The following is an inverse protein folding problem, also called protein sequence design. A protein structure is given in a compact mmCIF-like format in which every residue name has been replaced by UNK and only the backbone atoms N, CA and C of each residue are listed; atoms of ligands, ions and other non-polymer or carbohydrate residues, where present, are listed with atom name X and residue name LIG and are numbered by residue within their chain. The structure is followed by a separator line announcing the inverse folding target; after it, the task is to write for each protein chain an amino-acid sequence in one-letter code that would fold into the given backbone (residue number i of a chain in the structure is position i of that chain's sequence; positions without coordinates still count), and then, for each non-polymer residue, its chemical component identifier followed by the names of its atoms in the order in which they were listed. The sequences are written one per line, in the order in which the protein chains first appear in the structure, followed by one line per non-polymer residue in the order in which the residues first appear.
data_IF_575605133215
#
_entry.id   IF_575605133215
#
_cell.length_a   1.000
_cell.length_b   1.000
_cell.length_c   1.000
_cell.angle_alpha   90.00
_cell.angle_beta   90.00
_cell.angle_gamma   90.00
#
_symmetry.space_group_name_H-M   'P 1'
#
loop_
_entity.id
_entity.type
_entity.pdbx_description
1 polymer ?
#
# COMPACT_ATOMS: atom_id res chain seq x y z
N UNK A 1 4.27 -1.70 -33.11
CA UNK A 1 4.74 -1.31 -31.45
C UNK A 1 4.08 -0.98 -30.75
N UNK A 2 2.58 -1.76 -30.89
CA UNK A 2 1.17 -1.54 -30.02
C UNK A 2 1.09 -2.91 -29.41
N UNK A 3 1.48 -4.08 -30.59
CA UNK A 3 0.98 -5.43 -29.47
C UNK A 3 1.72 -6.07 -28.73
N UNK A 4 3.01 -5.37 -28.23
CA UNK A 4 3.98 -6.08 -27.32
C UNK A 4 3.59 -5.63 -26.18
N UNK A 5 2.81 -4.60 -25.93
CA UNK A 5 2.37 -4.06 -24.38
C UNK A 5 1.26 -5.15 -23.83
N UNK A 6 0.28 -5.77 -24.83
CA UNK A 6 -0.74 -6.95 -24.36
C UNK A 6 -0.10 -7.71 -23.17
N UNK A 7 1.05 -8.12 -23.40
CA UNK A 7 1.21 -9.63 -22.79
C UNK A 7 2.80 -9.10 -21.72
N UNK A 8 2.73 -8.14 -21.59
CA UNK A 8 3.90 -7.70 -20.27
C UNK A 8 2.31 -7.33 -18.84
N UNK A 9 2.22 -7.98 -18.21
CA UNK A 9 1.47 -7.95 -17.07
C UNK A 9 1.84 -5.99 -16.46
N UNK A 10 0.73 -5.49 -16.66
CA UNK A 10 0.98 -4.22 -16.07
C UNK A 10 1.43 -4.10 -14.79
N UNK A 11 2.41 -4.31 -14.75
CA UNK A 11 2.94 -3.93 -12.69
C UNK A 11 2.24 -2.94 -12.29
N UNK A 12 1.31 -3.66 -11.21
CA UNK A 12 0.37 -2.94 -10.17
C UNK A 12 1.21 -1.59 -10.03
N UNK A 13 0.79 -0.30 -10.73
CA UNK A 13 1.72 1.19 -10.12
C UNK A 13 1.11 1.54 -8.41
N UNK A 14 2.19 1.62 -7.74
CA UNK A 14 1.61 1.87 -6.12
C UNK A 14 1.72 3.40 -6.31
N UNK A 15 0.91 4.67 -5.66
CA UNK A 15 0.62 5.65 -5.35
C UNK A 15 2.52 6.40 -5.39
N UNK A 16 2.65 5.62 -3.69
CA UNK A 16 3.97 5.58 -3.12
C UNK A 16 5.29 5.56 -3.57
N UNK A 17 5.50 4.41 -4.81
CA UNK A 17 6.85 4.21 -4.98
C UNK A 17 6.91 4.48 -6.25
N UNK A 18 8.09 4.99 -6.85
CA UNK A 18 8.86 5.45 -8.00
C UNK A 18 8.66 6.69 -8.57
N UNK A 19 9.54 7.47 -9.57
CA UNK A 19 9.46 8.33 -10.18
C UNK A 19 8.33 9.47 -10.76
N UNK A 20 8.07 10.15 -10.46
CA UNK A 20 7.22 10.69 -11.44
C UNK A 20 6.50 10.63 -12.44
N UNK A 21 7.45 10.03 -13.59
CA UNK A 21 6.99 9.84 -14.94
C UNK A 21 6.56 8.53 -15.03
N UNK A 22 6.19 8.04 -14.03
CA UNK A 22 4.92 6.46 -13.74
C UNK A 22 3.61 7.49 -14.39
N UNK A 23 3.41 8.82 -13.65
CA UNK A 23 2.19 9.44 -13.99
C UNK A 23 1.64 9.87 -15.50
N UNK A 24 2.94 10.18 -16.19
CA UNK A 24 2.76 10.82 -17.79
C UNK A 24 2.89 9.23 -18.36
N UNK A 25 3.23 7.96 -17.61
CA UNK A 25 2.91 6.62 -18.24
C UNK A 25 1.74 6.36 -18.25
N UNK A 26 0.96 6.07 -17.66
CA UNK A 26 -0.31 6.19 -17.03
C UNK A 26 -1.21 6.86 -17.85
N UNK A 27 -1.05 7.75 -17.98
CA UNK A 27 -1.91 8.91 -19.04
C UNK A 27 -1.70 8.30 -20.79
N UNK A 28 -0.06 7.91 -20.76
CA UNK A 28 -0.97 7.12 -22.35
C UNK A 28 -0.88 5.56 -22.48
N UNK A 29 -1.59 5.03 -21.01
CA UNK A 29 -2.06 3.62 -21.87
C UNK A 29 -3.04 3.74 -22.10
N UNK A 30 -3.32 2.39 -23.13
CA UNK A 30 -4.86 2.30 -23.96
C UNK A 30 -5.86 2.05 -23.29
N UNK A 31 -5.92 2.22 -22.45
CA UNK A 31 -6.68 1.60 -21.21
C UNK A 31 -8.22 2.80 -21.08
N UNK A 32 -9.03 2.46 -20.57
CA UNK A 32 -10.01 3.60 -20.32
C UNK A 32 -10.24 3.98 -18.93
N UNK A 33 -9.72 2.93 -18.07
CA UNK A 33 -9.58 3.22 -16.61
C UNK A 33 -8.12 2.87 -16.28
N UNK A 34 -7.83 3.28 -15.38
CA UNK A 34 -6.66 3.48 -14.45
C UNK A 34 -6.31 2.79 -13.43
N UNK A 35 -5.71 1.91 -12.92
CA UNK A 35 -5.41 1.13 -11.89
C UNK A 35 -4.07 1.49 -11.29
N UNK A 36 -4.33 2.06 -10.16
CA UNK A 36 -3.21 2.39 -8.89
C UNK A 36 -3.57 1.52 -7.63
N UNK A 37 -2.38 0.86 -7.11
CA UNK A 37 -2.48 0.27 -5.68
C UNK A 37 -2.01 1.52 -4.59
N UNK A 38 -2.25 1.35 -3.30
CA UNK A 38 -1.50 2.50 -2.37
C UNK A 38 -1.40 1.49 -0.71
N UNK A 39 -0.22 1.23 -0.56
CA UNK A 39 -0.65 1.17 1.41
C UNK A 39 -0.78 2.87 2.11
N UNK A 40 -0.80 3.47 1.55
CA UNK A 40 -0.97 4.82 2.10
C UNK A 40 -2.48 5.01 2.88
N UNK A 41 -1.82 5.16 4.32
CA UNK A 41 -3.48 5.75 5.19
C UNK A 41 -4.07 7.03 4.12
N UNK A 42 -5.47 6.78 4.28
CA UNK A 42 -6.10 8.44 4.01
C UNK A 42 -5.97 9.41 4.63
N UNK A 43 -5.36 9.78 5.97
CA UNK A 43 -4.72 10.78 6.63
C UNK A 43 -2.90 11.68 5.53
N UNK A 44 -2.42 10.22 4.30
CA UNK A 44 -1.50 10.77 3.67
C UNK A 44 -2.06 11.43 2.46
N UNK A 45 -2.92 11.43 2.43
CA UNK A 45 -3.52 11.35 1.08
C UNK A 45 -4.90 12.16 0.60
N UNK A 46 -4.91 12.93 -0.24
CA UNK A 46 -5.82 13.95 -0.99
C UNK A 46 -7.15 13.65 -1.72
N UNK A 47 -8.06 12.66 -0.20
CA UNK A 47 -9.42 11.98 -0.60
C UNK A 47 -10.60 12.79 -1.28
N UNK A 48 -10.28 14.24 -0.78
CA UNK A 48 -11.23 15.28 -1.63
C UNK A 48 -10.81 15.49 -2.98
N UNK A 49 -9.32 15.64 -4.00
CA UNK A 49 -9.15 15.49 -4.78
C UNK A 49 -9.53 13.76 -5.65
N UNK A 50 -9.86 12.62 -4.88
CA UNK A 50 -10.02 11.53 -5.31
C UNK A 50 -11.58 11.23 -5.50
N UNK A 51 -12.69 11.64 -4.34
CA UNK A 51 -13.79 12.13 -4.84
C UNK A 51 -14.16 12.93 -6.02
N UNK A 52 -13.76 14.04 -6.27
CA UNK A 52 -13.79 14.93 -7.17
C UNK A 52 -13.60 14.27 -8.77
N UNK A 53 -12.23 13.28 -8.78
CA UNK A 53 -11.82 12.96 -9.92
C UNK A 53 -13.10 11.54 -10.02
N UNK A 54 -14.07 11.41 -9.31
CA UNK A 54 -14.72 10.09 -9.62
C UNK A 54 -13.99 9.06 -9.43
N UNK A 55 -13.17 8.82 -8.67
CA UNK A 55 -12.35 7.48 -8.60
C UNK A 55 -12.85 6.56 -7.29
N UNK A 56 -12.68 5.38 -7.66
CA UNK A 56 -13.26 4.55 -6.35
C UNK A 56 -11.99 3.88 -5.92
N UNK A 57 -12.52 3.65 -4.63
CA UNK A 57 -11.08 3.07 -4.06
C UNK A 57 -12.02 1.79 -3.19
N UNK A 58 -11.21 0.44 -3.83
CA UNK A 58 -10.96 -0.63 -2.98
C UNK A 58 -10.33 -0.92 -1.79
N UNK A 59 -10.57 -1.03 -0.08
CA UNK A 59 -9.82 -1.11 0.64
C UNK A 59 -9.82 -2.55 1.16
N UNK A 60 -8.70 -2.85 1.02
CA UNK A 60 -8.42 -4.60 0.98
C UNK A 60 -8.44 -4.77 2.70
N UNK A 61 -9.23 -5.43 3.53
CA UNK A 61 -8.99 -5.91 4.87
C UNK A 61 -8.56 -6.91 5.04
N UNK A 62 -7.60 -7.69 5.56
CA UNK A 62 -6.91 -8.42 6.15
C UNK A 62 -7.14 -8.93 8.08
N UNK A 63 -7.49 -9.99 8.44
CA UNK A 63 -7.48 -9.95 9.54
C UNK A 63 -5.83 -9.46 9.97
N UNK A 64 -5.41 -8.83 11.20
CA UNK A 64 -4.69 -8.42 11.91
C UNK A 64 -3.64 -9.04 12.21
N UNK A 65 -3.88 -10.42 12.46
CA UNK A 65 -3.10 -11.27 13.09
C UNK A 65 -2.14 -12.40 12.06
N UNK A 66 -3.13 -12.23 10.83
CA UNK A 66 -2.86 -13.09 9.68
C UNK A 66 -1.42 -12.27 8.62
N UNK A 67 -1.91 -10.65 8.43
CA UNK A 67 -1.37 -9.87 8.23
C UNK A 67 0.08 -9.66 8.52
N UNK A 68 0.11 -9.94 10.02
CA UNK A 68 1.55 -9.24 10.40
C UNK A 68 2.28 -10.95 10.50
N UNK A 69 1.88 -12.01 10.35
CA UNK A 69 2.85 -13.38 10.14
C UNK A 69 2.69 -12.95 8.17
N UNK A 70 1.92 -12.46 7.57
CA UNK A 70 2.24 -12.63 6.28
C UNK A 70 3.27 -11.67 6.30
N UNK A 71 3.42 -10.55 6.65
CA UNK A 71 4.46 -9.36 6.58
C UNK A 71 5.51 -9.66 6.89
N UNK A 72 5.65 -10.39 8.82
CA UNK A 72 6.92 -11.61 8.85
C UNK A 72 7.79 -12.34 8.09
N UNK A 73 7.26 -12.58 7.14
CA UNK A 73 7.90 -14.06 6.22
C UNK A 73 8.15 -13.46 4.83
N UNK A 74 7.35 -11.74 4.29
CA UNK A 74 7.40 -11.48 3.23
C UNK A 74 8.38 -10.11 3.00
N UNK A 75 8.54 -9.36 4.06
CA UNK A 75 9.17 -8.42 4.55
C UNK A 75 10.87 -8.81 4.25
N UNK A 76 11.17 -9.76 4.95
CA UNK A 76 13.14 -10.00 4.87
C UNK A 76 13.10 -10.13 3.28
N UNK A 77 12.57 -11.01 2.26
CA UNK A 77 12.38 -10.69 0.94
C UNK A 77 12.97 -9.11 0.13
N UNK A 78 12.54 -8.27 0.60
CA UNK A 78 12.55 -7.26 -0.02
C UNK A 78 13.62 -6.62 0.16
N UNK A 79 14.54 -6.61 -1.07
CA UNK A 79 15.51 -5.69 -1.20
C UNK A 79 15.85 -4.71 -0.34
N UNK A 80 14.99 -3.99 -0.77
CA UNK A 80 15.23 -2.29 0.10
C UNK A 80 14.83 -2.70 1.74
N UNK A 81 14.62 -3.26 2.11
CA UNK A 81 14.32 -3.88 3.70
C UNK A 81 15.33 -4.09 4.19
N UNK A 82 16.72 -4.57 3.52
CA UNK A 82 17.86 -5.28 4.02
C UNK A 82 18.97 -4.52 3.61
N UNK A 83 18.76 -2.95 3.94
CA UNK A 83 19.63 -1.92 4.10
C UNK A 83 19.10 -1.44 5.63
N UNK A 84 20.11 -0.81 6.38
CA UNK A 84 20.94 -0.39 7.87
C UNK A 84 19.87 0.49 8.05
N UNK A 85 18.95 1.02 9.03
CA UNK A 85 18.22 0.54 10.52
C UNK A 85 17.98 -0.88 10.40
N UNK A 86 16.75 -0.71 9.17
CA UNK A 86 16.21 -1.01 8.90
C UNK A 86 16.00 -2.97 8.69
N UNK A 87 16.88 -3.52 8.27
CA UNK A 87 17.50 -4.55 8.39
C UNK A 87 16.98 -5.56 9.79
N UNK A 88 17.67 -4.76 10.85
CA UNK A 88 17.67 -5.33 12.01
C UNK A 88 15.98 -5.00 13.17
N UNK A 89 15.36 -4.40 12.21
CA UNK A 89 13.89 -4.64 12.68
C UNK A 89 12.82 -5.10 11.91
N UNK A 90 13.68 -6.14 10.57
CA UNK A 90 12.78 -6.75 9.73
C UNK A 90 13.73 -8.17 9.83
N UNK A 91 14.35 -8.38 10.32
CA UNK A 91 15.37 -9.40 10.69
C UNK A 91 14.94 -10.63 12.09
N UNK A 92 14.41 -9.58 12.85
CA UNK A 92 14.42 -9.99 14.01
C UNK A 92 13.53 -10.96 14.46
N UNK A 93 13.54 -12.14 15.41
CA UNK A 93 12.99 -13.19 15.72
C UNK A 93 11.36 -12.69 16.11
N UNK A 94 10.30 -13.50 15.70
CA UNK A 94 9.14 -13.42 15.41
C UNK A 94 8.86 -12.70 17.20
N UNK A 95 8.55 -12.52 18.49
CA UNK A 95 8.73 -12.32 19.04
C UNK A 95 8.38 -10.41 18.96
N UNK A 96 10.44 -10.28 18.83
CA UNK A 96 10.65 -8.95 18.74
C UNK A 96 10.21 -8.52 17.47
N UNK A 97 10.38 -8.70 16.38
CA UNK A 97 9.68 -8.89 15.08
C UNK A 97 7.78 -8.17 15.31
N UNK A 98 7.04 -8.67 15.52
CA UNK A 98 5.85 -8.42 16.65
C UNK A 98 5.71 -7.42 17.08
N UNK A 99 6.25 -6.95 17.92
CA UNK A 99 6.64 -5.78 19.26
C UNK A 99 7.24 -4.44 18.34
N UNK A 100 7.68 -4.48 17.47
CA UNK A 100 8.13 -3.86 16.50
C UNK A 100 7.99 -3.32 15.45
N UNK A 101 6.61 -4.36 14.94
CA UNK A 101 5.51 -3.94 14.16
C UNK A 101 4.57 -3.41 15.22
N UNK A 102 3.72 -3.61 15.73
CA UNK A 102 2.83 -3.29 16.60
C UNK A 102 3.02 -1.85 17.17
N UNK A 103 4.27 -1.61 17.14
CA UNK A 103 4.40 0.18 18.22
C UNK A 103 4.78 1.02 16.94
N UNK A 104 4.78 0.56 15.86
CA UNK A 104 5.14 1.12 14.57
C UNK A 104 6.68 1.44 14.54
N UNK A 105 7.61 0.28 14.46
CA UNK A 105 9.42 1.19 14.65
C UNK A 105 9.25 0.84 12.69
N UNK A 106 8.66 0.18 11.95
CA UNK A 106 8.88 -0.37 10.92
C UNK A 106 8.26 0.71 10.02
N UNK A 107 9.46 1.29 9.33
CA UNK A 107 9.36 2.34 8.19
C UNK A 107 8.62 1.61 7.06
N UNK A 108 6.82 1.77 6.91
CA UNK A 108 6.18 0.89 5.64
C UNK A 108 4.80 2.04 5.12
N UNK A 109 5.73 2.96 4.72
CA UNK A 109 5.13 4.51 4.78
C UNK A 109 4.14 4.70 5.17
N UNK A 110 4.09 4.56 6.46
CA UNK A 110 3.04 5.14 7.80
C UNK A 110 3.89 6.18 8.39
N UNK A 111 3.40 7.06 9.42
CA UNK A 111 3.77 8.01 10.45
C UNK A 111 4.18 7.56 11.38
N UNK A 112 5.24 7.73 12.38
CA UNK A 112 6.16 7.41 13.43
C UNK A 112 5.37 6.89 14.38
N UNK A 113 5.09 5.85 14.58
CA UNK A 113 4.29 4.90 15.64
C UNK A 113 3.03 4.34 14.97
N UNK A 114 2.60 4.24 13.69
CA UNK A 114 1.48 3.84 13.29
C UNK A 114 2.10 2.50 12.50
N UNK A 115 1.03 1.37 12.40
CA UNK A 115 0.92 0.11 12.10
C UNK A 115 -0.15 -0.19 11.31
N UNK A 116 -0.41 -1.39 10.79
CA UNK A 116 -1.56 -1.60 9.61
C UNK A 116 -2.88 -1.60 10.38
N UNK A 117 -3.33 -1.01 11.56
CA UNK A 117 -4.56 -0.72 12.14
C UNK A 117 -4.91 0.88 11.86
N UNK A 118 -3.85 1.63 11.72
CA UNK A 118 -3.49 2.87 11.70
C UNK A 118 -4.19 2.90 10.05
N UNK A 119 -3.66 2.35 9.17
CA UNK A 119 -3.83 2.50 7.94
C UNK A 119 -5.74 2.02 7.98
N UNK A 120 -5.93 0.73 8.05
CA UNK A 120 -7.47 0.57 8.62
C UNK A 120 -8.03 1.41 9.08
N UNK A 121 -8.02 2.10 10.34
CA UNK A 121 -8.77 2.85 10.62
C UNK A 121 -8.92 4.31 9.75
N UNK A 122 -8.01 5.08 9.50
CA UNK A 122 -7.86 5.93 8.36
C UNK A 122 -8.79 6.21 7.28
N UNK A 123 -9.12 4.54 6.74
CA UNK A 123 -10.09 4.65 5.11
C UNK A 123 -11.78 4.16 5.85
N UNK A 124 -11.25 3.85 7.12
CA UNK A 124 -12.56 3.61 8.04
C UNK A 124 -13.44 4.82 8.09
N UNK A 125 -12.72 5.60 7.83
CA UNK A 125 -13.52 7.28 8.44
C UNK A 125 -13.95 7.32 7.21
N UNK A 126 -13.69 6.97 5.83
CA UNK A 126 -14.73 6.80 4.72
C UNK A 126 -15.35 6.02 3.97
N UNK A 127 -15.63 4.91 5.17
CA UNK A 127 -16.50 3.54 4.84
C UNK A 127 -18.21 3.75 4.29
N UNK A 128 -18.61 4.98 4.69
CA UNK A 128 -19.74 5.29 3.98
C UNK A 128 -19.84 6.52 3.11
N UNK A 129 -18.62 6.45 2.58
CA UNK A 129 -18.81 7.56 1.48
C UNK A 129 -18.69 6.18 0.01
N UNK A 130 -19.49 7.18 -1.01
CA UNK A 130 -20.48 5.86 -1.80
C UNK A 130 -19.29 5.57 -3.06
N UNK A 131 -18.25 6.05 -3.22
CA UNK A 131 -16.93 5.56 -4.05
C UNK A 131 -15.71 4.71 -3.22
N UNK A 132 -16.22 4.43 -2.08
CA UNK A 132 -14.72 3.73 -1.18
C UNK A 132 -15.92 1.91 -1.41
N UNK A 133 -15.25 1.10 -1.26
CA UNK A 133 -15.79 -0.60 -0.71
C UNK A 133 -14.51 -1.07 -0.16
N UNK A 134 -14.79 -1.43 1.35
CA UNK A 134 -14.10 -2.50 2.21
C UNK A 134 -14.39 -4.09 1.65
N UNK A 135 -13.37 -4.77 1.36
CA UNK A 135 -13.31 -5.84 1.08
C UNK A 135 -12.33 -6.97 2.06
N UNK A 136 -13.04 -7.96 2.78
CA UNK A 136 -12.61 -8.26 3.68
C UNK A 136 -11.95 -9.86 3.67
N UNK A 137 -10.70 -10.36 4.03
CA UNK A 137 -10.23 -11.81 3.37
C UNK A 137 -9.65 -12.39 4.82
#
# INVERSE_FOLDING_TARGET
MLDTLSSTPIQMMFYEAGGPSKFKLLDHLPFPRRLMATHLPSTLMNVEKIKRANAKVVCVVRNPKDQAISWFHFAPKLPYMQLEPVKQLINAEWPQFLDHYVNGKMPIGMRPGEWYLDHLKGWNEHADDKNVMFVCF
#
